data_IF_783537322796
#
_entry.id   IF_783537322796
#
_cell.length_a   1.000
_cell.length_b   1.000
_cell.length_c   1.000
_cell.angle_alpha   90.00
_cell.angle_beta   90.00
_cell.angle_gamma   90.00
#
_symmetry.space_group_name_H-M   'P 1'
#
loop_
_entity.id
_entity.type
_entity.pdbx_description
1 polymer ?
#
# COMPACT_ATOMS: atom_id res chain seq x y z
N UNK A 1 2.23 21.99 24.34
CA UNK A 1 3.49 20.75 23.70
C UNK A 1 3.66 19.94 23.54
N UNK A 2 3.10 19.08 22.20
CA UNK A 2 3.06 17.80 22.07
C UNK A 2 4.72 17.38 22.07
N UNK A 3 5.11 15.99 22.53
CA UNK A 3 6.30 15.72 22.73
C UNK A 3 6.45 14.87 21.16
N UNK A 4 7.84 15.09 21.13
CA UNK A 4 8.59 14.36 20.29
C UNK A 4 8.57 13.14 20.21
N UNK A 5 7.69 12.18 19.75
CA UNK A 5 7.67 10.84 19.29
C UNK A 5 8.26 10.51 18.18
N UNK A 6 9.81 10.28 18.48
CA UNK A 6 10.04 9.41 17.31
C UNK A 6 9.61 8.21 17.20
N UNK A 7 9.42 7.15 15.56
CA UNK A 7 8.69 6.02 15.23
C UNK A 7 9.60 4.96 15.63
N UNK A 8 9.34 4.21 16.50
CA UNK A 8 10.40 3.29 17.32
C UNK A 8 10.28 1.93 16.48
N UNK A 9 11.63 0.92 16.28
CA UNK A 9 11.31 0.01 15.80
C UNK A 9 10.22 -1.49 15.45
N UNK A 10 9.64 -1.27 16.60
CA UNK A 10 8.50 -2.07 16.93
C UNK A 10 7.52 -1.71 15.52
N UNK A 11 7.19 -0.25 15.49
CA UNK A 11 5.94 0.02 14.73
C UNK A 11 6.51 0.10 13.05
N UNK A 12 7.96 0.21 13.39
CA UNK A 12 8.74 0.19 12.07
C UNK A 12 8.25 -1.63 11.08
N UNK A 13 8.74 -2.43 12.42
CA UNK A 13 8.43 -4.14 11.98
C UNK A 13 7.14 -4.02 11.68
N UNK A 14 6.09 -2.89 12.38
CA UNK A 14 4.82 -3.87 12.59
C UNK A 14 4.12 -3.22 10.78
N UNK A 15 4.84 -2.17 10.48
CA UNK A 15 4.38 -1.47 9.09
C UNK A 15 5.35 -2.16 7.84
N UNK A 16 6.15 -2.82 8.28
CA UNK A 16 7.07 -3.81 7.21
C UNK A 16 6.00 -5.31 6.74
N UNK A 17 5.55 -5.65 8.12
CA UNK A 17 4.38 -6.77 8.07
C UNK A 17 3.25 -6.58 7.70
N UNK A 18 2.87 -5.58 7.48
CA UNK A 18 1.66 -4.68 6.91
C UNK A 18 1.85 -5.16 5.33
N UNK A 19 2.87 -4.26 4.97
CA UNK A 19 3.58 -4.28 3.51
C UNK A 19 4.02 -5.60 3.12
N UNK A 20 3.82 -6.18 3.78
CA UNK A 20 4.62 -8.17 3.13
C UNK A 20 5.98 -7.60 3.06
N UNK A 21 6.84 -6.87 3.53
CA UNK A 21 8.25 -6.48 3.39
C UNK A 21 8.96 -7.56 4.25
N UNK A 22 9.88 -7.79 3.92
CA UNK A 22 11.47 -8.76 4.71
C UNK A 22 12.55 -7.79 4.93
N UNK A 23 13.15 -7.20 6.36
CA UNK A 23 14.04 -6.45 6.44
C UNK A 23 15.10 -7.15 6.83
N UNK A 24 16.15 -6.49 6.43
CA UNK A 24 17.16 -7.11 7.78
C UNK A 24 17.25 -5.68 8.32
N UNK A 25 18.52 -6.09 9.46
CA UNK A 25 18.85 -5.13 10.65
C UNK A 25 18.92 -4.11 9.93
N UNK A 26 19.52 -3.85 8.83
CA UNK A 26 20.73 -2.71 8.28
C UNK A 26 19.36 -2.00 7.83
N UNK A 27 18.47 -2.67 6.72
CA UNK A 27 17.63 -1.60 6.11
C UNK A 27 16.36 -1.32 7.10
N UNK A 28 16.16 -1.78 8.42
CA UNK A 28 15.61 -1.67 9.18
C UNK A 28 15.88 -0.46 10.36
N UNK A 29 17.21 -0.08 10.25
CA UNK A 29 17.78 1.13 10.97
C UNK A 29 17.84 1.95 9.96
N UNK A 30 17.95 2.06 8.55
CA UNK A 30 17.76 2.93 7.36
C UNK A 30 16.40 3.41 7.43
N UNK A 31 15.58 2.51 7.55
CA UNK A 31 14.06 2.55 7.49
C UNK A 31 13.80 3.33 8.48
N UNK A 32 14.56 3.39 9.75
CA UNK A 32 13.93 3.93 10.88
C UNK A 32 14.62 5.92 10.63
N UNK A 33 15.38 5.90 10.38
CA UNK A 33 15.83 7.43 10.07
C UNK A 33 15.24 7.72 8.93
N UNK A 34 14.93 7.16 7.73
CA UNK A 34 14.18 7.94 6.91
C UNK A 34 12.90 8.05 7.09
N UNK A 35 11.86 7.03 8.00
CA UNK A 35 11.11 7.29 8.37
C UNK A 35 10.75 8.54 9.20
N UNK A 36 11.65 9.15 10.29
CA UNK A 36 11.46 9.56 10.80
C UNK A 36 12.37 11.20 10.79
N UNK A 37 13.10 11.44 9.39
CA UNK A 37 13.20 12.46 8.54
C UNK A 37 11.66 13.21 7.74
N UNK A 38 11.20 12.09 7.59
CA UNK A 38 10.22 12.16 6.47
C UNK A 38 8.71 12.36 6.90
N UNK A 39 8.71 11.90 8.08
CA UNK A 39 7.29 11.90 9.17
C UNK A 39 7.61 13.74 10.01
N UNK A 40 9.03 13.95 9.99
CA UNK A 40 9.11 15.45 10.75
C UNK A 40 9.16 16.25 9.66
N UNK A 41 9.28 16.48 8.51
CA UNK A 41 8.89 17.03 7.36
C UNK A 41 7.16 17.28 7.19
N UNK A 42 6.53 16.42 7.29
CA UNK A 42 5.27 16.29 6.92
C UNK A 42 4.58 16.92 8.19
N UNK A 43 5.24 17.53 9.50
CA UNK A 43 4.69 18.06 10.80
C UNK A 43 4.03 19.70 9.98
N UNK A 44 4.68 19.80 9.42
CA UNK A 44 4.49 21.18 8.37
C UNK A 44 2.69 21.52 8.18
N UNK A 45 2.29 20.24 8.17
CA UNK A 45 0.90 20.26 7.50
C UNK A 45 -0.42 20.23 9.01
N UNK A 46 0.29 20.03 10.15
CA UNK A 46 -0.23 20.11 10.87
C UNK A 46 -0.16 21.82 11.62
N UNK A 47 0.56 22.53 10.90
CA UNK A 47 0.09 23.69 11.02
C UNK A 47 -0.66 24.53 10.05
N UNK A 48 -1.18 23.90 9.17
CA UNK A 48 -2.57 24.39 8.48
C UNK A 48 -3.76 23.47 9.05
N UNK A 49 -4.55 25.11 9.16
CA UNK A 49 -6.06 24.18 9.22
C UNK A 49 -6.79 23.80 8.00
N UNK A 50 -7.48 22.77 7.95
CA UNK A 50 -7.80 22.28 7.31
C UNK A 50 -9.35 22.91 7.06
N UNK A 51 -9.97 23.48 6.26
CA UNK A 51 -11.30 24.45 6.48
C UNK A 51 -11.61 23.84 4.85
N UNK A 52 -13.15 23.41 4.53
CA UNK A 52 -13.77 23.35 3.35
C UNK A 52 -14.25 22.30 3.15
N UNK A 53 -14.86 21.49 1.92
CA UNK A 53 -15.49 20.10 1.91
C UNK A 53 -14.12 18.63 1.83
N UNK A 54 -14.70 18.02 2.18
CA UNK A 54 -13.65 17.02 2.16
C UNK A 54 -13.36 16.25 0.70
N UNK A 55 -12.22 16.28 0.20
CA UNK A 55 -12.04 16.08 -1.35
C UNK A 55 -11.40 14.61 -1.19
N UNK A 56 -12.20 13.46 -1.62
CA UNK A 56 -11.95 12.51 -1.90
C UNK A 56 -11.52 12.27 -3.60
N UNK A 57 -12.58 13.34 -4.26
CA UNK A 57 -11.61 12.99 -6.00
C UNK A 57 -11.74 14.59 -6.43
N UNK A 58 -10.91 15.44 -7.19
CA UNK A 58 -10.57 16.40 -7.44
C UNK A 58 -12.36 16.60 -8.45
N UNK A 59 -12.91 15.57 -9.05
CA UNK A 59 -13.66 16.12 -9.98
C UNK A 59 -15.66 15.12 -8.83
N UNK A 60 -16.47 16.11 -9.23
CA UNK A 60 -17.43 15.15 -8.68
C UNK A 60 -17.51 13.88 -8.84
N UNK A 61 -17.51 13.09 -8.02
CA UNK A 61 -18.05 11.53 -8.71
C UNK A 61 -19.23 11.09 -8.69
N UNK A 62 -19.85 10.31 -10.25
CA UNK A 62 -21.16 10.37 -10.12
C UNK A 62 -21.01 8.47 -9.57
N UNK A 63 -22.24 8.01 -9.28
CA UNK A 63 -21.96 6.25 -8.89
C UNK A 63 -22.59 6.23 -11.13
N UNK A 64 -21.64 5.46 -11.22
CA UNK A 64 -21.96 4.53 -12.37
C UNK A 64 -22.05 2.89 -12.49
N UNK A 65 -22.74 2.83 -12.20
CA UNK A 65 -23.20 1.27 -12.50
C UNK A 65 -22.96 0.60 -13.41
N UNK A 66 -21.69 -0.74 -13.51
CA UNK A 66 -21.61 -1.48 -14.88
C UNK A 66 -22.90 -2.02 -14.89
N UNK A 67 -23.67 -2.32 -16.14
CA UNK A 67 -24.66 -3.23 -16.27
C UNK A 67 -24.25 -4.71 -16.27
N UNK A 68 -25.37 -5.43 -15.46
CA UNK A 68 -25.16 -6.66 -16.00
C UNK A 68 -24.92 -7.54 -17.08
N UNK A 69 -24.46 -7.38 -17.76
CA UNK A 69 -24.20 -7.93 -19.31
C UNK A 69 -22.64 -8.54 -19.16
N UNK A 70 -22.65 -10.31 -19.48
CA UNK A 70 -21.77 -10.95 -19.69
C UNK A 70 -20.40 -10.74 -20.89
N UNK A 71 -19.25 -10.37 -20.60
CA UNK A 71 -18.30 -9.90 -20.92
C UNK A 71 -17.13 -11.06 -21.40
N UNK A 72 -16.77 -11.60 -22.82
CA UNK A 72 -16.12 -12.99 -23.19
C UNK A 72 -14.37 -12.43 -22.60
N UNK A 73 -13.87 -13.58 -21.73
CA UNK A 73 -12.64 -13.41 -21.23
C UNK A 73 -11.77 -14.00 -22.26
N UNK A 74 -11.38 -13.14 -23.25
CA UNK A 74 -10.46 -13.06 -24.37
C UNK A 74 -8.83 -13.33 -23.64
N UNK A 75 -8.56 -12.90 -23.03
CA UNK A 75 -7.64 -12.67 -21.98
C UNK A 75 -6.73 -13.27 -21.79
N UNK A 76 -7.37 -14.93 -20.74
CA UNK A 76 -7.12 -15.69 -19.95
C UNK A 76 -5.63 -16.68 -20.37
N UNK A 77 -5.63 -16.49 -21.78
CA UNK A 77 -4.20 -16.81 -21.89
C UNK A 77 -3.22 -16.52 -21.50
N UNK A 78 -3.08 -15.12 -22.01
CA UNK A 78 -2.17 -13.76 -21.78
C UNK A 78 -1.97 -14.18 -20.52
N UNK A 79 -2.86 -13.39 -19.42
CA UNK A 79 -3.01 -13.75 -18.20
C UNK A 79 -2.16 -14.87 -17.34
N UNK A 80 -2.80 -16.22 -17.82
CA UNK A 80 -1.53 -17.47 -17.33
C UNK A 80 0.09 -17.01 -18.13
N UNK A 81 0.09 -17.17 -18.79
CA UNK A 81 1.36 -16.33 -19.72
C UNK A 81 2.69 -15.68 -18.73
N UNK A 82 1.83 -14.57 -17.83
CA UNK A 82 2.44 -13.74 -16.76
C UNK A 82 2.59 -14.46 -15.16
N UNK A 83 2.45 -16.25 -15.18
CA UNK A 83 2.73 -16.55 -14.06
C UNK A 83 4.24 -16.89 -13.58
N UNK A 84 4.74 -16.40 -12.33
CA UNK A 84 5.83 -16.54 -12.24
C UNK A 84 5.49 -18.03 -12.10
N UNK A 85 5.18 -18.97 -11.36
CA UNK A 85 5.13 -20.20 -11.83
C UNK A 85 3.94 -21.53 -11.80
N UNK A 86 3.37 -21.73 -13.07
CA UNK A 86 2.20 -22.71 -13.19
C UNK A 86 2.12 -24.17 -13.23
N UNK A 87 1.32 -24.52 -13.33
CA UNK A 87 1.56 -26.20 -13.47
C UNK A 87 -0.90 -26.59 -13.83
N UNK A 88 -0.49 -27.50 -14.81
CA UNK A 88 -1.88 -27.51 -15.23
C UNK A 88 -2.85 -26.60 -15.57
N UNK A 89 -2.34 -25.37 -16.21
CA UNK A 89 -3.15 -23.72 -16.48
C UNK A 89 -3.32 -23.05 -15.10
N UNK A 90 -2.78 -23.54 -14.13
CA UNK A 90 -3.35 -23.01 -12.60
C UNK A 90 -2.10 -22.03 -12.26
N UNK A 91 -1.80 -21.02 -11.97
CA UNK A 91 -0.81 -20.18 -10.54
C UNK A 91 -0.85 -21.20 -9.64
N UNK A 92 1.29 -21.98 -9.40
CA UNK A 92 1.30 -22.77 -8.44
C UNK A 92 1.58 -20.92 -7.33
N UNK A 93 1.77 -21.37 -6.09
CA UNK A 93 1.97 -20.54 -4.93
C UNK A 93 2.19 -21.21 -3.68
N UNK A 94 3.40 -21.11 -2.68
CA UNK A 94 3.47 -22.08 -1.38
C UNK A 94 2.51 -22.16 -0.85
N UNK A 95 2.08 -23.33 0.24
CA UNK A 95 0.80 -23.73 0.65
C UNK A 95 1.58 -23.14 2.16
N UNK A 96 0.50 -21.90 2.65
CA UNK A 96 0.21 -21.53 4.15
C UNK A 96 -0.13 -22.71 4.79
N UNK A 97 1.20 -23.03 5.62
CA UNK A 97 0.39 -23.93 6.63
C UNK A 97 -0.37 -23.37 8.15
#
# INVERSE_FOLDING_TARGET
>A
MQTKEEVDSATLLRMAEIARLKLSERELEQLRRDANEILSYFRMIDELEARGEELYYIKPVAFEPRKDIPAACTEAGAIRGQFAKKKDGVMLSPKSF
#
